data_IF_889711204374
#
_entry.id   IF_889711204374
#
_cell.length_a   1.000
_cell.length_b   1.000
_cell.length_c   1.000
_cell.angle_alpha   90.00
_cell.angle_beta   90.00
_cell.angle_gamma   90.00
#
_symmetry.space_group_name_H-M   'P 1'
#
loop_
_entity.id
_entity.type
_entity.pdbx_description
1 polymer ?
#
# COMPACT_ATOMS: atom_id res chain seq x y z
N UNK A 1 13.57 -15.26 -8.12
CA UNK A 1 13.35 -16.72 -8.18
C UNK A 1 12.92 -17.53 -7.00
N UNK A 2 13.81 -17.56 -5.56
CA UNK A 2 13.43 -18.25 -4.52
C UNK A 2 11.88 -17.90 -3.71
N UNK A 3 12.17 -16.03 -3.76
CA UNK A 3 10.99 -15.59 -3.03
C UNK A 3 9.55 -16.37 -3.79
N UNK A 4 9.64 -16.48 -5.10
CA UNK A 4 8.09 -16.90 -5.86
C UNK A 4 7.91 -18.35 -5.77
N UNK A 5 9.31 -19.28 -5.35
CA UNK A 5 8.89 -20.97 -5.30
C UNK A 5 8.60 -20.96 -4.05
N UNK A 6 8.86 -20.65 -2.87
CA UNK A 6 8.61 -20.46 -1.26
C UNK A 6 7.99 -19.78 -0.44
N UNK A 7 6.76 -20.13 -0.39
CA UNK A 7 5.74 -18.93 0.57
C UNK A 7 6.59 -18.86 1.84
N UNK A 8 6.41 -17.89 2.43
CA UNK A 8 6.30 -17.81 3.70
C UNK A 8 5.82 -18.66 4.51
N UNK A 9 6.29 -19.28 5.64
CA UNK A 9 5.94 -19.89 6.59
C UNK A 9 5.03 -19.72 7.88
N UNK A 10 5.38 -18.02 8.69
CA UNK A 10 4.88 -17.52 9.49
C UNK A 10 4.78 -16.15 9.61
N UNK A 11 4.43 -15.66 7.83
CA UNK A 11 4.33 -14.35 7.81
C UNK A 11 3.28 -13.89 7.05
N UNK A 12 2.15 -12.88 7.33
CA UNK A 12 0.93 -12.34 6.79
C UNK A 12 1.08 -12.63 5.20
N UNK A 13 -0.14 -12.28 4.98
CA UNK A 13 -0.47 -12.22 3.82
C UNK A 13 -1.22 -10.68 3.81
N UNK A 14 -0.70 -10.03 2.60
CA UNK A 14 -1.73 -8.79 2.08
C UNK A 14 -2.65 -8.56 1.36
N UNK A 15 -3.89 -8.70 2.30
CA UNK A 15 -5.68 -9.12 1.87
C UNK A 15 -6.11 -8.07 2.19
N UNK A 16 -7.14 -7.59 1.26
CA UNK A 16 -8.14 -6.73 1.21
C UNK A 16 -9.01 -6.66 2.91
N UNK A 17 -8.92 -8.20 3.36
CA UNK A 17 -9.30 -8.60 4.51
C UNK A 17 -8.51 -7.24 5.37
N UNK A 18 -7.59 -8.20 6.03
CA UNK A 18 -6.58 -7.39 6.85
C UNK A 18 -6.20 -6.31 6.84
N UNK A 19 -5.92 -5.34 5.65
CA UNK A 19 -5.34 -3.91 5.17
C UNK A 19 -6.35 -2.90 5.03
N UNK A 20 -7.74 -3.43 3.90
CA UNK A 20 -8.92 -2.66 4.30
C UNK A 20 -9.79 -3.05 5.41
N UNK A 21 -10.39 -4.03 5.31
CA UNK A 21 -11.86 -4.08 6.19
C UNK A 21 -11.63 -3.97 7.49
N UNK A 22 -10.46 -5.04 7.94
CA UNK A 22 -10.14 -5.18 9.34
C UNK A 22 -9.93 -3.38 9.62
N UNK A 23 -9.35 -2.93 8.85
CA UNK A 23 -8.40 -1.83 9.55
C UNK A 23 -9.26 -0.38 9.76
N UNK A 24 -10.26 -0.67 8.78
CA UNK A 24 -12.03 0.45 8.65
C UNK A 24 -12.11 -0.13 9.55
N UNK A 25 -13.08 -1.36 9.77
CA UNK A 25 -13.62 -1.37 11.43
C UNK A 25 -12.68 -1.10 12.63
N UNK A 26 -11.34 -1.55 12.74
CA UNK A 26 -11.20 -1.19 14.34
C UNK A 26 -10.96 0.15 13.52
N UNK A 27 -10.93 1.18 13.15
CA UNK A 27 -10.85 2.51 13.17
C UNK A 27 -11.89 3.38 13.59
N UNK A 28 -13.47 2.46 12.98
CA UNK A 28 -14.57 2.84 13.66
C UNK A 28 -14.66 2.67 14.85
N UNK A 29 -14.79 1.90 15.55
CA UNK A 29 -14.76 1.36 16.81
C UNK A 29 -13.85 2.35 17.60
N UNK A 30 -12.41 2.55 17.49
CA UNK A 30 -11.52 3.14 18.51
C UNK A 30 -11.98 4.84 18.68
N UNK A 31 -12.83 5.03 18.05
CA UNK A 31 -13.17 6.46 18.10
C UNK A 31 -12.06 7.89 17.51
N UNK A 32 -11.28 7.01 17.10
CA UNK A 32 -9.85 8.31 16.95
C UNK A 32 -10.20 9.23 15.21
N UNK A 33 -10.87 8.62 14.81
CA UNK A 33 -11.22 9.40 13.76
C UNK A 33 -12.25 10.44 14.50
N UNK A 34 -12.01 11.87 14.58
CA UNK A 34 -12.58 13.15 14.88
C UNK A 34 -15.09 13.34 14.62
N UNK A 35 -15.46 13.21 15.64
CA UNK A 35 -17.12 13.28 15.01
C UNK A 35 -17.09 13.69 14.24
N UNK A 36 -17.18 15.11 14.07
CA UNK A 36 -17.69 15.44 12.52
C UNK A 36 -16.89 15.45 11.38
N UNK A 37 -16.23 14.60 11.47
CA UNK A 37 -15.40 13.63 9.97
C UNK A 37 -15.77 12.56 9.78
N UNK A 38 -15.99 11.44 10.64
CA UNK A 38 -16.89 10.38 10.90
C UNK A 38 -17.67 9.90 9.97
N UNK A 39 -19.09 10.56 9.33
CA UNK A 39 -19.53 10.23 7.89
C UNK A 39 -18.41 11.06 6.93
N UNK A 40 -18.02 11.49 6.42
CA UNK A 40 -16.86 11.32 5.20
C UNK A 40 -16.07 10.83 5.31
N UNK A 41 -15.48 10.33 6.14
CA UNK A 41 -14.34 9.41 6.67
C UNK A 41 -15.07 7.90 6.30
N UNK A 42 -16.27 7.24 6.58
CA UNK A 42 -16.23 6.04 6.40
C UNK A 42 -17.06 5.67 4.81
N UNK A 43 -17.79 6.45 4.95
CA UNK A 43 -18.60 6.82 3.58
C UNK A 43 -17.73 6.04 2.25
N UNK A 44 -16.91 7.33 2.20
CA UNK A 44 -15.59 7.25 1.07
C UNK A 44 -14.81 5.69 1.24
N UNK A 45 -14.59 5.58 2.64
CA UNK A 45 -13.69 4.42 2.57
C UNK A 45 -14.43 3.00 2.42
N UNK A 46 -15.86 3.01 2.71
CA UNK A 46 -16.71 1.98 2.24
C UNK A 46 -16.58 1.79 1.11
N UNK A 47 -16.84 2.64 0.22
CA UNK A 47 -16.70 3.01 -1.32
C UNK A 47 -16.39 2.48 -2.00
N UNK A 48 -14.40 2.99 -1.55
CA UNK A 48 -13.35 2.51 -1.72
C UNK A 48 -12.97 1.04 -1.57
N UNK A 49 -13.80 0.47 -0.58
CA UNK A 49 -13.63 -1.40 -0.59
C UNK A 49 -14.57 -1.99 -1.54
N UNK A 50 -15.59 -1.59 -1.54
CA UNK A 50 -16.54 -2.29 -2.33
C UNK A 50 -15.80 -2.10 -3.76
N UNK A 51 -15.11 -1.13 -4.51
CA UNK A 51 -14.31 -0.90 -5.65
C UNK A 51 -13.27 -1.90 -5.88
N UNK A 52 -12.00 -2.00 -4.49
CA UNK A 52 -10.98 -2.66 -4.60
C UNK A 52 -11.33 -4.22 -4.17
N UNK A 53 -12.54 -4.44 -3.44
CA UNK A 53 -12.72 -6.30 -3.68
C UNK A 53 -12.85 -6.59 -4.61
N UNK A 54 -14.03 -5.95 -5.85
CA UNK A 54 -13.99 -6.28 -7.22
C UNK A 54 -12.49 -5.97 -8.09
N UNK A 55 -11.80 -5.76 -7.90
CA UNK A 55 -10.72 -5.34 -8.47
C UNK A 55 -9.99 -6.50 -8.16
N UNK A 56 -9.60 -6.71 -7.31
CA UNK A 56 -8.46 -7.10 -6.84
C UNK A 56 -8.87 -9.67 -6.83
N UNK A 57 -10.48 -9.54 -7.14
CA UNK A 57 -11.32 -10.87 -7.39
C UNK A 57 -10.95 -10.52 -9.07
N UNK A 58 -10.76 -9.29 -9.57
CA UNK A 58 -10.80 -9.61 -11.50
C UNK A 58 -9.41 -9.75 -11.57
N UNK A 59 -8.50 -9.77 -10.85
CA UNK A 59 -7.38 -9.92 -10.90
C UNK A 59 -6.22 -10.97 -10.39
N UNK A 60 -6.34 -12.58 -10.77
CA UNK A 60 -6.03 -13.42 -10.52
C UNK A 60 -4.47 -13.02 -10.49
N UNK A 61 -3.67 -13.04 -9.37
CA UNK A 61 -2.01 -13.25 -9.29
C UNK A 61 -2.03 -14.66 -8.72
N UNK A 62 -0.10 -15.00 -8.60
CA UNK A 62 0.60 -15.66 -7.74
C UNK A 62 1.03 -15.01 -6.54
N UNK A 63 0.93 -14.85 -5.29
CA UNK A 63 1.37 -14.66 -4.19
C UNK A 63 3.43 -15.09 -4.49
N UNK A 64 3.84 -13.94 -3.93
CA UNK A 64 5.20 -13.55 -3.47
C UNK A 64 5.81 -13.43 -2.52
N UNK A 65 7.06 -13.71 -1.95
CA UNK A 65 7.72 -13.24 -0.82
C UNK A 65 8.05 -11.81 -1.15
N UNK A 66 7.61 -10.76 -0.49
CA UNK A 66 7.29 -9.31 -0.45
C UNK A 66 8.29 -8.71 0.85
N UNK A 67 9.05 -7.74 0.54
CA UNK A 67 9.17 -6.62 1.54
C UNK A 67 8.39 -6.15 2.06
N UNK A 68 7.25 -5.55 1.44
CA UNK A 68 5.90 -5.40 1.99
C UNK A 68 5.83 -3.81 2.36
N UNK A 69 6.91 -3.29 2.47
CA UNK A 69 7.17 -1.89 2.77
C UNK A 69 8.62 -1.24 1.68
N UNK A 70 8.55 -1.83 0.31
CA UNK A 70 9.89 -1.28 -0.41
C UNK A 70 9.66 -0.02 -1.03
N UNK A 71 10.10 1.28 -0.15
CA UNK A 71 10.11 2.74 -1.05
C UNK A 71 11.57 2.95 -0.55
N UNK A 72 11.65 4.15 -1.32
CA UNK A 72 13.39 4.26 -1.42
C UNK A 72 14.13 4.59 -0.08
N UNK A 73 13.52 5.60 0.93
CA UNK A 73 13.62 5.64 2.29
C UNK A 73 14.16 4.28 2.49
N UNK A 74 13.83 2.81 2.74
CA UNK A 74 14.28 1.36 2.50
C UNK A 74 15.49 1.24 1.60
N UNK A 75 16.09 1.89 1.12
CA UNK A 75 17.69 1.63 0.06
C UNK A 75 18.29 2.19 0.51
N UNK A 76 19.59 1.58 1.21
CA UNK A 76 20.71 2.25 1.29
C UNK A 76 21.83 1.76 0.36
N UNK A 77 22.08 3.17 -0.23
CA UNK A 77 23.52 2.98 -1.57
C UNK A 77 25.15 3.09 -0.50
N UNK A 78 26.02 1.68 -0.38
CA UNK A 78 27.03 1.57 0.57
C UNK A 78 28.07 1.36 -0.57
N UNK A 79 29.35 1.56 -0.28
CA UNK A 79 30.39 0.47 -1.29
C UNK A 79 29.95 0.31 -2.94
N UNK A 80 29.07 0.80 -3.73
CA UNK A 80 28.93 0.52 -5.16
C UNK A 80 27.85 -0.48 -4.59
N UNK A 81 27.16 -1.06 -3.69
CA UNK A 81 25.90 -2.16 -3.32
C UNK A 81 24.68 -1.42 -3.14
N UNK A 82 23.61 -1.78 -3.49
CA UNK A 82 22.36 -1.31 -2.87
C UNK A 82 21.72 -2.78 -1.53
N UNK A 83 21.82 -1.96 -0.69
CA UNK A 83 20.95 -2.83 0.54
C UNK A 83 19.55 -2.48 1.14
N UNK A 84 18.74 -3.48 0.65
CA UNK A 84 17.52 -3.46 1.55
C UNK A 84 17.48 -3.49 3.42
N UNK A 85 16.68 -2.36 3.70
CA UNK A 85 16.48 -2.48 5.21
C UNK A 85 15.00 -2.52 5.49
N UNK A 86 15.08 -2.63 7.06
CA UNK A 86 13.27 -2.33 7.53
C UNK A 86 12.57 -3.92 6.95
N UNK A 87 12.99 -4.79 7.47
CA UNK A 87 12.53 -6.15 6.76
C UNK A 87 10.78 -6.46 8.19
N UNK A 88 10.90 -5.67 8.46
CA UNK A 88 9.86 -6.11 9.25
C UNK A 88 8.63 -6.21 8.64
N UNK A 89 8.11 -5.75 7.73
CA UNK A 89 6.80 -5.53 7.07
C UNK A 89 6.54 -7.03 5.89
N UNK A 90 8.01 -7.39 5.76
CA UNK A 90 7.60 -8.78 5.06
C UNK A 90 6.66 -9.46 5.04
N UNK A 91 5.72 -9.88 3.98
CA UNK A 91 4.69 -10.62 3.64
C UNK A 91 4.40 -11.48 2.44
N UNK A 92 3.24 -12.26 2.30
CA UNK A 92 2.84 -12.34 1.26
C UNK A 92 1.97 -11.87 0.35
N UNK A 93 2.43 -11.18 -0.87
CA UNK A 93 1.26 -10.61 -1.98
C UNK A 93 1.53 -10.63 -3.11
N UNK A 94 0.98 -9.80 -4.28
CA UNK A 94 1.02 -10.02 -5.89
C UNK A 94 2.71 -8.85 -5.75
N UNK A 95 3.49 -9.56 -6.85
CA UNK A 95 4.76 -8.51 -6.90
C UNK A 95 4.99 -7.21 -7.06
N UNK A 96 3.49 -6.70 -7.93
CA UNK A 96 3.75 -5.16 -8.00
C UNK A 96 3.69 -4.17 -6.77
N UNK A 97 3.20 -5.07 -5.44
CA UNK A 97 3.26 -4.43 -4.05
C UNK A 97 4.57 -3.72 -3.94
N UNK A 98 5.64 -4.39 -4.00
CA UNK A 98 6.68 -3.27 -3.86
C UNK A 98 8.00 -3.16 -4.80
N UNK A 99 7.03 -3.19 -6.28
CA UNK A 99 7.30 -2.29 -7.61
C UNK A 99 6.51 -1.17 -7.54
N UNK A 100 5.51 -0.74 -7.02
CA UNK A 100 4.54 0.56 -7.17
C UNK A 100 5.33 1.79 -6.27
N UNK A 101 5.89 0.98 -5.46
CA UNK A 101 5.96 2.09 -4.07
C UNK A 101 7.51 2.58 -4.19
N UNK A 102 8.48 2.33 -5.17
CA UNK A 102 9.42 2.98 -6.11
C UNK A 102 9.13 4.34 -6.82
N UNK A 103 7.81 4.10 -7.53
CA UNK A 103 7.50 4.80 -8.30
C UNK A 103 6.88 6.69 -7.58
N UNK A 104 7.20 7.18 -8.21
CA UNK A 104 7.35 8.82 -7.94
C UNK A 104 6.62 9.95 -9.32
N UNK A 105 6.25 10.98 -9.06
CA UNK A 105 6.12 12.03 -9.94
C UNK A 105 5.06 12.04 -10.57
N UNK A 106 4.75 12.22 -11.91
CA UNK A 106 3.84 12.17 -12.94
C UNK A 106 3.38 10.90 -13.31
N UNK A 107 2.28 10.74 -14.32
CA UNK A 107 2.14 9.50 -15.43
C UNK A 107 3.30 9.13 -16.06
N UNK A 108 3.78 10.06 -16.83
CA UNK A 108 4.70 9.55 -17.18
C UNK A 108 6.36 9.39 -17.14
N UNK A 109 6.64 9.53 -16.02
CA UNK A 109 7.62 9.63 -15.14
C UNK A 109 7.79 8.57 -14.41
N UNK A 110 6.38 7.85 -13.75
CA UNK A 110 6.41 6.64 -13.23
C UNK A 110 6.04 5.25 -14.09
N UNK A 111 5.56 5.65 -15.07
CA UNK A 111 5.77 4.48 -16.72
C UNK A 111 6.78 4.41 -16.60
N UNK A 112 7.84 5.19 -16.94
CA UNK A 112 9.28 4.99 -17.21
C UNK A 112 9.95 4.31 -16.28
N UNK A 113 9.79 4.82 -15.08
CA UNK A 113 10.25 4.02 -13.65
C UNK A 113 10.25 2.58 -13.75
N UNK A 114 8.63 2.66 -14.10
CA UNK A 114 8.25 0.96 -13.76
C UNK A 114 8.74 -0.28 -14.97
N UNK A 115 8.73 0.20 -16.30
CA UNK A 115 9.52 -0.02 -17.20
C UNK A 115 11.09 -0.31 -17.40
N UNK A 116 11.56 0.49 -16.48
CA UNK A 116 13.28 -0.23 -15.92
C UNK A 116 12.78 -1.14 -14.46
N UNK A 117 12.12 -1.11 -13.87
CA UNK A 117 11.54 -1.56 -12.92
C UNK A 117 11.19 -3.16 -13.05
N UNK A 118 10.72 -3.16 -14.46
CA UNK A 118 10.08 -4.88 -14.50
C UNK A 118 11.57 -5.47 -15.48
N UNK A 119 11.97 -4.41 -16.41
CA UNK A 119 13.16 -5.09 -16.87
C UNK A 119 14.15 -5.43 -16.06
N UNK A 120 14.53 -5.06 -14.62
CA UNK A 120 15.64 -5.73 -13.67
C UNK A 120 14.69 -6.65 -13.15
N UNK A 121 13.18 -7.03 -13.12
CA UNK A 121 12.46 -7.75 -12.51
C UNK A 121 12.75 -8.82 -13.16
N UNK A 122 12.68 -8.76 -14.39
CA UNK A 122 12.39 -9.78 -15.43
C UNK A 122 13.93 -10.87 -15.76
N UNK A 123 14.18 -10.07 -15.01
CA UNK A 123 16.21 -11.05 -14.66
C UNK A 123 16.03 -12.34 -14.09
N UNK A 124 14.98 -12.25 -13.17
CA UNK A 124 15.00 -13.02 -11.83
C UNK A 124 13.89 -13.84 -11.86
N UNK A 125 12.28 -13.37 -12.46
CA UNK A 125 11.43 -13.87 -12.06
C UNK A 125 10.11 -12.80 -13.69
N UNK A 126 9.82 -13.98 -14.08
CA UNK A 126 8.71 -13.10 -15.61
C UNK A 126 7.17 -12.65 -14.54
N UNK A 127 7.50 -10.84 -14.67
CA UNK A 127 6.29 -10.50 -14.05
C UNK A 127 5.11 -10.51 -14.81
N UNK A 128 3.81 -10.58 -14.35
CA UNK A 128 2.30 -10.63 -14.72
C UNK A 128 1.88 -9.12 -14.96
N UNK A 129 1.80 -8.73 -16.05
CA UNK A 129 1.39 -7.55 -16.70
C UNK A 129 0.08 -6.87 -16.15
N UNK A 130 -0.75 -7.76 -15.85
CA UNK A 130 -2.46 -7.78 -15.50
C UNK A 130 -2.07 -7.28 -13.71
N UNK A 131 -1.04 -7.39 -13.03
CA UNK A 131 -0.98 -6.97 -11.67
C UNK A 131 -0.78 -5.45 -11.75
N UNK A 132 -0.39 -4.59 -12.89
CA UNK A 132 -0.52 -3.56 -12.98
C UNK A 132 -2.05 -2.85 -12.47
N UNK A 133 -3.08 -3.21 -12.78
CA UNK A 133 -4.47 -3.03 -12.56
C UNK A 133 -4.67 -2.97 -10.81
N UNK A 134 -3.89 -3.50 -10.28
CA UNK A 134 -3.92 -3.43 -8.68
C UNK A 134 -3.09 -2.19 -7.79
N UNK A 135 -2.62 -1.47 -8.98
CA UNK A 135 -1.56 -0.56 -8.23
C UNK A 135 -2.58 0.42 -7.17
N UNK A 136 -3.35 1.24 -7.55
CA UNK A 136 -3.67 2.32 -7.13
C UNK A 136 -4.89 1.39 -5.99
N UNK A 137 -5.36 -0.08 -6.47
CA UNK A 137 -5.89 -0.60 -5.24
C UNK A 137 -5.16 -0.96 -3.94
N UNK A 138 -3.76 -1.66 -3.98
CA UNK A 138 -2.84 -1.34 -3.20
C UNK A 138 -2.25 -0.16 -2.56
N UNK A 139 -2.19 0.72 -3.11
CA UNK A 139 -2.02 2.30 -2.77
C UNK A 139 -3.20 2.79 -1.38
N UNK A 140 -4.57 2.39 -1.98
CA UNK A 140 -5.62 2.87 -0.99
C UNK A 140 -5.18 1.45 0.17
N UNK A 141 -5.45 0.58 0.08
CA UNK A 141 -5.26 -0.25 1.04
C UNK A 141 -3.84 0.11 2.13
N UNK A 142 -2.81 0.54 1.55
CA UNK A 142 -1.99 0.92 2.49
C UNK A 142 -2.07 2.32 3.14
N UNK A 143 -2.71 2.90 2.57
CA UNK A 143 -3.12 4.36 3.22
C UNK A 143 -4.28 4.41 4.15
N UNK A 144 -5.20 3.20 4.48
CA UNK A 144 -6.12 3.06 5.49
C UNK A 144 -5.86 1.95 6.46
N UNK A 145 -4.18 1.40 6.02
CA UNK A 145 -4.31 0.26 6.95
C UNK A 145 -2.86 1.40 7.93
N UNK A 146 -2.22 2.00 7.29
CA UNK A 146 -1.54 3.06 7.84
C UNK A 146 -1.50 4.04 8.71
N UNK A 147 -3.13 4.16 8.68
CA UNK A 147 -4.25 5.67 9.59
C UNK A 147 -4.01 4.36 10.72
N UNK A 148 -4.58 2.98 10.31
CA UNK A 148 -4.93 2.09 11.24
C UNK A 148 -3.93 1.53 12.30
N UNK A 149 -2.50 1.51 11.37
CA UNK A 149 -1.38 0.57 12.08
C UNK A 149 -0.60 1.61 13.33
N UNK A 150 -0.98 3.14 13.14
CA UNK A 150 -0.55 4.41 14.26
C UNK A 150 -1.68 4.40 15.18
N UNK A 151 -2.73 3.76 14.92
CA UNK A 151 -3.89 4.38 15.80
C UNK A 151 -3.82 3.12 16.75
N UNK A 152 -3.77 1.93 16.32
CA UNK A 152 -3.34 0.98 17.11
C UNK A 152 -2.02 0.94 18.36
N UNK A 153 -0.93 1.75 17.60
CA UNK A 153 -0.19 1.79 18.47
C UNK A 153 -0.24 2.93 19.42
N UNK A 154 -1.23 3.95 19.29
CA UNK A 154 -1.42 5.52 19.89
C UNK A 154 -1.06 5.30 21.37
N UNK A 155 -1.03 4.42 21.99
CA UNK A 155 -0.97 3.86 23.76
C UNK A 155 0.44 3.96 24.00
N UNK A 156 1.56 3.75 23.33
CA UNK A 156 2.81 3.95 23.31
C UNK A 156 3.52 5.25 23.09
N UNK A 157 4.06 5.71 24.02
CA UNK A 157 4.36 7.16 24.32
C UNK A 157 5.74 7.41 22.76
N UNK A 158 6.23 6.75 21.97
CA UNK A 158 6.74 6.93 21.09
C UNK A 158 6.14 7.73 20.12
N UNK A 159 5.01 7.00 20.06
CA UNK A 159 3.88 7.24 18.82
C UNK A 159 3.67 8.52 18.52
N UNK A 160 2.77 9.55 19.53
CA UNK A 160 3.06 10.57 19.86
C UNK A 160 3.87 11.19 19.65
N UNK A 161 5.24 11.30 20.10
CA UNK A 161 6.05 11.86 19.93
C UNK A 161 7.08 12.08 18.32
N UNK A 162 6.87 10.56 17.68
CA UNK A 162 7.01 10.71 16.20
C UNK A 162 6.31 11.01 15.26
N UNK A 163 4.86 11.07 15.58
CA UNK A 163 3.30 11.20 14.47
C UNK A 163 3.02 12.21 15.60
N UNK A 164 3.30 13.39 15.69
CA UNK A 164 2.61 14.66 16.74
C UNK A 164 1.61 14.90 15.88
N UNK A 165 1.20 15.03 14.51
CA UNK A 165 0.27 15.22 13.56
C UNK A 165 -0.51 14.29 13.75
N UNK A 166 -1.18 13.57 13.91
CA UNK A 166 -1.60 12.25 13.55
C UNK A 166 -3.20 12.13 14.71
N UNK A 167 -2.99 12.72 15.76
CA UNK A 167 -4.58 13.10 16.82
C UNK A 167 -5.02 14.47 16.18
N UNK A 168 -4.21 15.24 14.95
CA UNK A 168 -4.91 16.75 15.07
C UNK A 168 -5.96 16.28 13.81
N UNK A 169 -7.38 17.03 13.93
CA UNK A 169 -8.07 17.12 12.99
C UNK A 169 -7.76 17.57 11.73
N UNK A 170 -6.82 18.19 11.34
CA UNK A 170 -6.84 18.35 10.12
C UNK A 170 -5.68 16.92 9.39
N UNK A 171 -4.95 16.38 10.16
CA UNK A 171 -4.96 15.12 9.65
C UNK A 171 -5.87 14.18 8.93
N UNK A 172 -7.18 13.92 9.85
CA UNK A 172 -8.33 13.43 9.38
C UNK A 172 -8.54 14.10 7.96
N UNK A 173 -9.30 15.39 8.10
CA UNK A 173 -9.12 16.25 7.48
C UNK A 173 -8.70 15.88 5.65
N UNK A 174 -7.25 15.72 6.02
CA UNK A 174 -6.60 15.59 4.82
C UNK A 174 -6.45 13.92 4.20
N UNK A 175 -7.11 12.98 5.05
CA UNK A 175 -6.92 11.46 4.93
C UNK A 175 -8.62 11.85 4.21
N UNK A 176 -9.55 12.29 4.44
CA UNK A 176 -10.73 12.62 3.60
C UNK A 176 -10.50 12.83 2.01
N UNK A 177 -9.66 13.56 2.00
CA UNK A 177 -9.40 14.08 0.60
C UNK A 177 -8.21 13.57 -0.25
N UNK A 178 -7.20 12.94 0.45
CA UNK A 178 -6.49 11.36 0.05
C UNK A 178 -7.47 10.49 -0.61
N UNK A 179 -8.60 10.18 0.39
CA UNK A 179 -9.34 8.82 -0.19
C UNK A 179 -10.23 9.11 -1.36
N UNK A 180 -10.98 10.38 -1.45
CA UNK A 180 -11.56 11.02 -2.54
C UNK A 180 -10.66 11.06 -3.93
N UNK A 181 -9.33 11.64 -3.27
CA UNK A 181 -8.15 11.16 -4.58
C UNK A 181 -8.44 10.26 -5.26
N UNK A 182 -7.66 9.42 -4.66
CA UNK A 182 -7.74 7.95 -4.57
C UNK A 182 -8.80 7.13 -5.08
N UNK A 183 -10.24 7.65 -4.50
CA UNK A 183 -11.54 7.30 -5.46
C UNK A 183 -11.47 7.90 -7.03
N UNK A 184 -11.13 8.57 -7.59
CA UNK A 184 -10.87 9.54 -8.87
C UNK A 184 -9.94 8.16 -9.22
N UNK A 185 -8.53 8.12 -8.80
CA UNK A 185 -7.26 7.45 -9.23
C UNK A 185 -7.46 5.96 -9.45
N UNK A 186 -8.42 5.43 -8.93
CA UNK A 186 -8.66 4.40 -9.28
C UNK A 186 -9.34 4.01 -10.89
N UNK A 187 -10.43 5.04 -11.09
CA UNK A 187 -10.90 5.30 -12.71
C UNK A 187 -9.33 5.79 -13.61
N UNK A 188 -8.34 6.71 -13.23
CA UNK A 188 -7.70 6.98 -14.00
C UNK A 188 -6.60 5.79 -15.22
N UNK A 189 -6.47 6.29 -16.32
CA UNK A 189 -5.54 5.59 -16.94
C UNK A 189 -4.32 4.13 -15.98
N UNK A 190 -4.50 3.07 -16.65
CA UNK A 190 -3.43 2.37 -15.69
C UNK A 190 -2.11 2.78 -16.21
N UNK A 191 -1.23 2.04 -15.45
CA UNK A 191 0.36 2.65 -16.29
C UNK A 191 0.33 0.73 -17.12
N UNK A 192 1.46 1.15 -18.07
CA UNK A 192 1.84 0.63 -19.25
C UNK A 192 2.65 0.45 -19.23
N UNK A 193 3.54 -1.25 -19.75
CA UNK A 193 5.01 -1.51 -19.94
C UNK A 193 4.59 -1.74 -22.03
N UNK A 194 5.85 -1.08 -22.10
CA UNK A 194 5.63 -0.99 -23.75
C UNK A 194 6.04 -2.41 -24.53
#
# INVERSE_FOLDING_TARGET
>A
AVGAMRPFAHRPSLTVQSFGHDSIAWLRDSGVVPENLRPAYFSVADDLMQVIDQRMQAVPFKTVRLHGDLHVGNLLWRDESLYMVDMDDCRQGPAIQDLWMMLSGDHNQRQAQLAELVEGYNEFHDFDPRQLALVESLRTLRLVHYSAWLARRWDDPAFPRHFPWFASERYWADQVLTLREQRAALDEPLLRLF
#
